data_IF_266380676757
#
_entry.id   IF_266380676757
#
_cell.length_a   1.000
_cell.length_b   1.000
_cell.length_c   1.000
_cell.angle_alpha   90.00
_cell.angle_beta   90.00
_cell.angle_gamma   90.00
#
_symmetry.space_group_name_H-M   'P 1'
#
loop_
_entity.id
_entity.type
_entity.pdbx_description
1 polymer ?
#
# COMPACT_ATOMS: atom_id res chain seq x y z
N UNK A 1 -1.86 29.88 -85.43
CA UNK A 1 -1.40 29.78 -83.94
C UNK A 1 -1.67 28.86 -82.82
N UNK A 2 -2.39 27.64 -83.21
CA UNK A 2 -2.03 26.79 -83.64
C UNK A 2 -1.01 26.61 -82.89
N UNK A 3 -0.17 25.17 -81.82
CA UNK A 3 0.45 24.31 -81.49
C UNK A 3 -0.13 22.98 -80.90
N UNK A 4 -0.68 22.12 -81.46
CA UNK A 4 -0.94 20.98 -80.93
C UNK A 4 -0.03 20.13 -80.53
N UNK A 5 -0.07 18.70 -79.42
CA UNK A 5 0.50 17.40 -79.55
C UNK A 5 1.73 17.33 -78.42
N UNK A 6 1.46 16.45 -77.25
CA UNK A 6 1.28 15.33 -77.37
C UNK A 6 1.28 13.99 -76.94
N UNK A 7 0.11 12.99 -76.95
CA UNK A 7 -0.13 11.94 -76.19
C UNK A 7 0.86 11.47 -75.33
N UNK A 8 1.19 10.34 -74.31
CA UNK A 8 1.62 8.99 -73.93
C UNK A 8 0.42 8.36 -73.18
N UNK A 9 -0.42 7.47 -73.42
CA UNK A 9 -1.15 6.63 -72.19
C UNK A 9 0.33 5.88 -72.11
N UNK A 10 0.42 5.10 -70.81
CA UNK A 10 1.07 4.36 -71.09
C UNK A 10 0.44 3.42 -69.28
N UNK A 11 -0.79 2.27 -69.49
CA UNK A 11 -1.28 1.41 -68.46
C UNK A 11 -0.66 0.14 -68.80
N UNK A 12 0.13 -0.46 -67.71
CA UNK A 12 0.22 -1.78 -67.56
C UNK A 12 1.45 -2.15 -66.69
N UNK A 13 1.15 -2.36 -65.48
CA UNK A 13 1.41 -4.07 -64.84
C UNK A 13 3.16 -4.33 -64.06
N UNK A 14 2.40 -4.40 -62.76
CA UNK A 14 2.60 -5.98 -62.39
C UNK A 14 4.91 -5.44 -61.51
N UNK A 15 4.47 -6.37 -60.07
CA UNK A 15 5.67 -6.55 -59.11
C UNK A 15 5.90 -5.68 -58.34
N UNK A 16 5.12 -5.06 -57.28
CA UNK A 16 6.00 -4.65 -56.05
C UNK A 16 5.73 -5.65 -54.80
N UNK A 17 6.87 -6.31 -55.59
CA UNK A 17 6.92 -7.57 -54.49
C UNK A 17 6.54 -7.22 -52.72
N UNK A 18 4.91 -7.91 -52.12
CA UNK A 18 4.72 -7.90 -51.30
C UNK A 18 5.84 -9.16 -50.58
N UNK A 19 6.66 -8.34 -49.97
CA UNK A 19 7.75 -9.10 -48.90
C UNK A 19 7.04 -9.33 -47.99
N UNK A 20 6.33 -10.34 -47.96
CA UNK A 20 5.47 -11.34 -46.62
C UNK A 20 6.90 -11.44 -45.73
N UNK A 21 7.25 -10.15 -45.06
CA UNK A 21 8.50 -10.69 -44.04
C UNK A 21 7.88 -11.86 -43.16
N UNK A 22 8.35 -12.51 -43.42
CA UNK A 22 8.82 -13.87 -42.64
C UNK A 22 8.44 -13.66 -41.00
N UNK A 23 7.63 -14.53 -40.73
CA UNK A 23 7.03 -14.27 -38.91
C UNK A 23 8.23 -15.05 -38.68
N UNK A 24 9.73 -15.15 -38.85
CA UNK A 24 10.67 -15.60 -37.87
C UNK A 24 10.60 -14.84 -36.85
N UNK A 25 9.92 -16.05 -36.28
CA UNK A 25 10.19 -16.21 -34.64
C UNK A 25 11.60 -16.26 -34.01
N UNK A 26 12.24 -14.94 -34.27
CA UNK A 26 13.51 -14.09 -33.94
C UNK A 26 13.31 -14.71 -32.15
N UNK A 27 13.65 -15.81 -31.73
CA UNK A 27 14.21 -15.84 -30.09
C UNK A 27 14.56 -14.44 -29.74
N UNK A 28 14.25 -13.81 -29.38
CA UNK A 28 14.78 -12.85 -28.84
C UNK A 28 15.57 -13.27 -27.25
N UNK A 29 16.49 -13.71 -27.45
CA UNK A 29 16.79 -14.71 -26.03
C UNK A 29 17.45 -13.12 -25.41
N UNK A 30 16.83 -13.25 -24.62
CA UNK A 30 17.43 -11.51 -23.63
C UNK A 30 18.09 -12.44 -22.51
N UNK A 31 19.17 -11.59 -22.67
CA UNK A 31 20.34 -11.40 -21.72
C UNK A 31 20.03 -11.08 -20.24
N UNK A 32 20.00 -11.93 -19.08
CA UNK A 32 18.78 -11.60 -17.90
C UNK A 32 20.24 -10.64 -16.97
N UNK A 33 21.70 -10.83 -17.45
CA UNK A 33 22.47 -10.21 -16.83
C UNK A 33 22.83 -8.68 -17.75
N UNK A 34 21.95 -8.49 -18.69
CA UNK A 34 21.76 -6.73 -19.29
C UNK A 34 21.19 -5.89 -18.32
N UNK A 35 21.29 -4.66 -18.53
CA UNK A 35 20.10 -4.14 -17.89
C UNK A 35 19.02 -3.65 -19.12
N UNK A 36 17.96 -3.62 -18.83
CA UNK A 36 16.76 -3.36 -19.26
C UNK A 36 16.61 -2.01 -19.98
N UNK A 37 16.99 -1.07 -18.86
CA UNK A 37 17.29 0.10 -19.15
C UNK A 37 18.19 0.75 -20.43
N UNK A 38 19.20 0.34 -20.11
CA UNK A 38 20.22 1.03 -20.58
C UNK A 38 21.40 0.24 -21.19
N UNK A 39 21.26 -1.02 -21.18
CA UNK A 39 22.00 -1.97 -22.51
C UNK A 39 23.38 -2.33 -21.69
N UNK A 40 23.51 -2.05 -20.62
CA UNK A 40 25.25 -2.12 -19.79
C UNK A 40 24.85 -4.06 -18.67
N UNK A 41 25.76 -4.49 -19.75
CA UNK A 41 26.02 -5.96 -19.15
C UNK A 41 26.69 -6.18 -17.80
N UNK A 42 25.87 -6.36 -17.14
CA UNK A 42 26.93 -7.41 -15.54
C UNK A 42 27.49 -8.69 -15.65
N UNK A 43 28.39 -8.81 -14.60
CA UNK A 43 29.13 -10.32 -14.37
C UNK A 43 27.49 -11.23 -13.79
N UNK A 44 26.97 -10.44 -13.22
CA UNK A 44 26.20 -11.42 -12.40
C UNK A 44 24.66 -10.68 -12.28
N UNK A 45 23.60 -11.44 -12.58
CA UNK A 45 22.55 -11.00 -12.32
C UNK A 45 21.77 -9.92 -11.27
N UNK A 46 22.63 -10.66 -9.73
CA UNK A 46 22.18 -9.69 -8.36
C UNK A 46 22.99 -8.00 -8.42
N UNK A 47 24.20 -8.35 -9.49
CA UNK A 47 24.83 -7.11 -9.71
C UNK A 47 23.93 -6.20 -10.80
N UNK A 48 23.23 -6.68 -12.04
CA UNK A 48 22.57 -5.81 -12.82
C UNK A 48 21.11 -5.57 -12.24
N UNK A 49 20.85 -6.27 -11.07
CA UNK A 49 19.61 -5.93 -10.31
C UNK A 49 19.93 -5.12 -9.86
N UNK A 50 20.69 -5.03 -8.41
CA UNK A 50 21.64 -3.70 -7.92
C UNK A 50 21.77 -2.09 -8.51
N UNK A 51 22.31 -2.28 -10.21
CA UNK A 51 22.77 -1.45 -10.75
C UNK A 51 20.94 -1.02 -11.08
N UNK A 52 19.67 -1.44 -11.65
CA UNK A 52 18.67 -1.14 -12.16
C UNK A 52 18.06 -0.61 -11.12
N UNK A 53 17.83 -1.07 -9.67
CA UNK A 53 18.00 -0.26 -8.95
C UNK A 53 18.58 1.02 -8.50
N UNK A 54 19.55 1.19 -8.16
CA UNK A 54 20.16 2.09 -7.86
C UNK A 54 20.15 3.13 -9.05
N UNK A 55 20.68 3.17 -10.04
CA UNK A 55 20.15 3.82 -11.34
C UNK A 55 18.92 4.31 -11.96
N UNK A 56 17.97 3.10 -12.04
CA UNK A 56 16.77 3.41 -12.92
C UNK A 56 15.77 3.13 -11.57
N UNK A 57 15.75 3.17 -10.34
CA UNK A 57 14.88 2.82 -9.45
C UNK A 57 14.17 1.50 -9.54
N UNK A 58 14.60 0.55 -10.23
CA UNK A 58 13.58 -0.67 -10.26
C UNK A 58 13.68 -1.40 -9.34
N UNK A 59 12.55 -1.87 -9.32
CA UNK A 59 11.86 -2.62 -7.86
C UNK A 59 10.77 -3.35 -8.39
N UNK A 60 11.02 -4.96 -7.49
CA UNK A 60 9.99 -6.39 -7.44
C UNK A 60 9.72 -6.23 -5.95
N UNK A 61 8.28 -6.18 -6.31
CA UNK A 61 7.36 -6.59 -5.16
C UNK A 61 7.43 -8.40 -4.72
N UNK A 62 7.76 -7.97 -3.32
CA UNK A 62 7.48 -9.56 -2.74
C UNK A 62 8.73 -10.04 -2.99
N UNK A 63 10.28 -9.69 -3.11
CA UNK A 63 11.30 -10.48 -3.66
C UNK A 63 11.92 -12.08 -2.95
N UNK A 64 11.29 -12.20 -1.74
CA UNK A 64 11.16 -13.06 -1.06
C UNK A 64 10.49 -14.46 -1.24
N UNK A 65 9.23 -14.00 -1.91
CA UNK A 65 8.26 -15.34 -2.59
C UNK A 65 8.67 -15.48 -4.06
N UNK A 66 9.77 -14.52 -4.70
CA UNK A 66 9.90 -14.67 -6.08
C UNK A 66 10.67 -15.98 -6.48
N UNK A 67 10.06 -17.25 -7.28
CA UNK A 67 10.81 -18.46 -7.46
C UNK A 67 12.12 -17.97 -8.59
N UNK A 68 11.38 -17.73 -9.39
CA UNK A 68 12.61 -17.91 -10.97
C UNK A 68 12.80 -16.57 -10.51
N UNK A 69 14.32 -15.56 -10.69
CA UNK A 69 14.56 -14.49 -10.92
C UNK A 69 14.98 -13.99 -12.50
N UNK A 70 15.19 -15.36 -13.44
CA UNK A 70 15.66 -15.43 -14.59
C UNK A 70 14.45 -14.90 -15.55
N UNK A 71 13.62 -16.25 -15.45
CA UNK A 71 12.12 -15.82 -16.01
C UNK A 71 11.90 -15.01 -15.98
N UNK A 72 11.54 -14.16 -14.78
CA UNK A 72 11.14 -12.50 -14.06
C UNK A 72 12.21 -11.79 -14.99
N UNK A 73 13.05 -11.45 -15.09
CA UNK A 73 13.65 -10.59 -15.77
C UNK A 73 13.68 -10.72 -17.13
N UNK A 74 13.38 -11.88 -17.91
CA UNK A 74 13.28 -12.03 -19.24
C UNK A 74 11.99 -11.65 -19.87
N UNK A 75 10.94 -11.99 -18.81
CA UNK A 75 9.75 -11.39 -19.15
C UNK A 75 9.47 -9.91 -19.47
N UNK A 76 9.67 -9.57 -18.38
CA UNK A 76 9.99 -8.12 -18.38
C UNK A 76 10.80 -7.37 -19.13
N UNK A 77 12.07 -8.24 -19.70
CA UNK A 77 12.63 -7.79 -20.87
C UNK A 77 12.44 -7.58 -21.86
N UNK A 78 11.43 -8.60 -22.32
CA UNK A 78 10.73 -8.81 -23.66
C UNK A 78 9.48 -8.05 -23.89
N UNK A 79 8.59 -7.56 -22.40
CA UNK A 79 7.77 -6.52 -22.37
C UNK A 79 8.14 -5.09 -23.23
N UNK A 80 9.67 -4.84 -22.38
CA UNK A 80 10.31 -3.43 -22.68
C UNK A 80 10.82 -3.22 -23.96
N UNK A 81 11.58 -4.60 -24.42
CA UNK A 81 12.92 -4.55 -25.38
C UNK A 81 11.70 -4.71 -27.06
N UNK A 82 10.87 -6.14 -27.13
CA UNK A 82 10.09 -6.19 -28.12
C UNK A 82 9.22 -6.02 -28.21
N UNK A 83 7.86 -5.86 -26.98
CA UNK A 83 6.47 -5.33 -26.91
C UNK A 83 6.65 -3.70 -26.72
N UNK A 84 7.41 -3.24 -26.89
CA UNK A 84 7.69 -1.92 -26.25
C UNK A 84 6.71 -1.29 -25.90
N UNK A 85 6.50 -1.88 -24.25
CA UNK A 85 5.61 -1.47 -23.65
C UNK A 85 6.32 -1.17 -21.93
N UNK A 86 5.22 -0.35 -21.16
CA UNK A 86 5.61 0.49 -20.01
C UNK A 86 5.76 -0.38 -18.97
N UNK A 87 6.46 -0.98 -17.76
CA UNK A 87 5.98 -1.64 -16.80
C UNK A 87 4.87 -1.52 -16.25
N UNK A 88 4.57 -0.11 -15.40
CA UNK A 88 3.63 0.39 -14.61
C UNK A 88 2.47 1.15 -15.34
N UNK A 89 2.57 1.36 -16.44
CA UNK A 89 1.53 1.65 -17.36
C UNK A 89 0.11 1.09 -17.55
N UNK A 90 -1.18 1.16 -17.13
CA UNK A 90 -2.19 0.20 -17.29
C UNK A 90 -2.35 -0.01 -18.72
N UNK A 91 -3.66 -0.51 -19.23
CA UNK A 91 -3.57 -0.58 -20.71
C UNK A 91 -4.34 0.17 -21.29
N UNK A 92 -4.11 1.08 -20.97
CA UNK A 92 -4.64 2.32 -21.83
C UNK A 92 -3.58 2.90 -22.55
N UNK A 93 -1.78 2.50 -21.99
CA UNK A 93 -0.98 2.93 -22.91
C UNK A 93 -0.68 1.57 -23.91
N UNK A 94 -1.22 2.20 -25.16
CA UNK A 94 -0.61 1.54 -26.30
C UNK A 94 0.86 1.53 -26.57
N UNK A 95 1.38 0.19 -26.99
CA UNK A 95 2.89 0.44 -27.25
C UNK A 95 3.52 1.34 -28.04
N UNK A 96 4.71 1.68 -27.34
CA UNK A 96 5.33 3.00 -27.94
C UNK A 96 6.64 3.13 -29.18
N UNK A 97 6.52 3.70 -30.37
CA UNK A 97 6.77 3.37 -31.47
C UNK A 97 8.58 3.06 -31.33
N UNK A 98 9.14 3.23 -30.30
CA UNK A 98 10.61 2.24 -30.36
C UNK A 98 10.74 2.24 -28.68
N UNK A 99 11.84 1.34 -28.44
CA UNK A 99 12.25 1.24 -27.19
C UNK A 99 13.05 2.58 -26.84
N UNK A 100 13.81 3.38 -27.51
CA UNK A 100 13.91 4.23 -26.78
C UNK A 100 12.87 5.65 -26.39
N UNK A 101 11.60 5.39 -27.35
CA UNK A 101 10.38 6.23 -26.60
C UNK A 101 10.43 5.13 -25.32
N UNK A 102 9.87 3.80 -24.95
CA UNK A 102 9.88 3.46 -23.91
C UNK A 102 10.82 3.96 -22.59
N UNK A 103 12.04 3.53 -22.93
CA UNK A 103 12.97 4.03 -21.96
C UNK A 103 13.02 5.54 -21.72
N UNK A 104 12.94 6.52 -22.34
CA UNK A 104 12.91 7.56 -21.42
C UNK A 104 11.67 8.22 -21.22
N UNK A 105 10.61 7.25 -21.65
CA UNK A 105 8.98 7.45 -20.88
C UNK A 105 9.57 6.73 -18.94
N UNK A 106 9.84 5.71 -19.55
CA UNK A 106 10.33 4.98 -18.23
C UNK A 106 11.22 5.70 -17.04
N UNK A 107 11.64 6.51 -17.34
CA UNK A 107 13.07 7.26 -16.75
C UNK A 107 12.28 8.54 -16.44
N UNK A 108 11.47 9.07 -17.07
CA UNK A 108 11.07 10.64 -17.18
C UNK A 108 9.89 10.41 -16.35
N UNK A 109 8.87 9.56 -16.14
CA UNK A 109 8.04 9.27 -15.16
C UNK A 109 8.43 8.37 -13.90
N UNK A 110 9.96 7.97 -13.69
CA UNK A 110 10.13 7.15 -13.06
C UNK A 110 9.12 5.54 -13.05
N UNK A 111 9.22 4.70 -13.89
CA UNK A 111 8.16 4.25 -14.15
C UNK A 111 8.88 2.29 -14.56
N UNK A 112 9.79 2.38 -13.74
CA UNK A 112 10.47 1.69 -13.47
C UNK A 112 10.48 0.41 -12.74
N UNK A 113 9.18 0.74 -12.08
CA UNK A 113 8.51 -1.14 -11.42
C UNK A 113 7.24 -1.76 -11.72
N UNK A 114 7.52 -2.25 -11.24
CA UNK A 114 6.40 -3.53 -11.88
C UNK A 114 5.17 -3.45 -11.12
N UNK A 115 4.35 -2.98 -11.69
CA UNK A 115 2.63 -3.12 -11.39
C UNK A 115 2.25 -4.22 -11.05
N UNK A 116 1.85 -4.33 -9.69
CA UNK A 116 1.18 -5.45 -8.85
C UNK A 116 0.74 -5.02 -7.68
N UNK A 117 -0.75 -5.11 -7.55
CA UNK A 117 -1.32 -5.27 -6.81
C UNK A 117 -2.21 -3.83 -6.38
N UNK A 118 -2.02 -3.02 -6.96
CA UNK A 118 -2.88 -1.49 -7.60
C UNK A 118 -3.44 -2.06 -8.65
N UNK A 119 -3.87 -3.18 -9.14
CA UNK A 119 -4.80 -3.25 -10.69
C UNK A 119 -5.72 -4.18 -10.62
N UNK A 120 -6.77 -4.71 -11.44
CA UNK A 120 -7.71 -5.21 -12.15
C UNK A 120 -6.98 -7.06 -12.11
N UNK A 121 -7.40 -7.91 -11.96
CA UNK A 121 -6.79 -9.43 -11.29
C UNK A 121 -6.25 -9.84 -12.25
N UNK A 122 -6.12 -9.60 -13.29
CA UNK A 122 -5.90 -10.21 -14.93
C UNK A 122 -4.47 -9.98 -15.35
N UNK A 123 -3.78 -8.72 -15.19
CA UNK A 123 -2.56 -8.58 -15.30
C UNK A 123 -1.47 -8.75 -14.15
N UNK A 124 -1.93 -9.33 -13.15
CA UNK A 124 -1.80 -10.15 -11.84
C UNK A 124 -1.31 -11.55 -11.90
N UNK A 125 -2.27 -11.93 -12.91
CA UNK A 125 -2.02 -13.31 -13.18
C UNK A 125 -1.09 -13.91 -14.31
N UNK A 126 -0.57 -12.99 -14.88
CA UNK A 126 0.38 -13.47 -15.87
C UNK A 126 1.90 -13.13 -14.87
N UNK A 127 2.34 -13.01 -14.13
CA UNK A 127 3.28 -12.57 -12.96
C UNK A 127 3.26 -14.09 -12.15
N UNK A 128 1.84 -14.22 -11.79
CA UNK A 128 1.63 -15.13 -11.09
C UNK A 128 2.41 -16.54 -11.25
N UNK A 129 3.11 -16.90 -11.98
CA UNK A 129 3.76 -18.22 -12.35
C UNK A 129 5.47 -18.06 -11.66
N UNK A 130 5.46 -16.71 -11.90
CA UNK A 130 6.71 -16.42 -11.05
C UNK A 130 7.27 -16.31 -9.63
N UNK A 131 5.92 -16.41 -9.00
CA UNK A 131 5.71 -15.86 -7.53
C UNK A 131 5.62 -17.11 -7.11
N UNK A 132 6.12 -17.93 -5.61
CA UNK A 132 5.39 -18.77 -4.79
C UNK A 132 5.12 -18.36 -3.26
N UNK A 133 4.07 -18.04 -3.22
CA UNK A 133 3.27 -17.54 -2.15
C UNK A 133 2.73 -18.69 -1.14
N UNK A 134 2.85 -19.80 -1.55
CA UNK A 134 2.84 -21.29 -0.48
C UNK A 134 3.42 -20.88 1.25
N UNK A 135 4.05 -20.26 1.13
CA UNK A 135 5.03 -19.77 2.48
C UNK A 135 4.18 -19.15 3.63
N UNK A 136 3.63 -18.19 2.82
CA UNK A 136 3.05 -16.94 3.52
C UNK A 136 1.90 -17.75 4.21
N UNK A 137 0.97 -18.62 3.59
CA UNK A 137 -0.07 -19.35 3.81
C UNK A 137 0.14 -20.53 5.27
N UNK A 138 1.32 -20.90 5.29
CA UNK A 138 2.01 -21.69 6.12
C UNK A 138 1.87 -21.20 7.40
N UNK A 139 2.29 -20.00 8.05
CA UNK A 139 2.48 -19.44 9.12
C UNK A 139 1.63 -19.14 9.75
N UNK A 140 0.78 -19.94 10.67
CA UNK A 140 -0.02 -19.76 11.81
C UNK A 140 -0.14 -19.01 12.54
N UNK A 141 1.32 -18.13 12.60
CA UNK A 141 1.83 -17.98 14.04
C UNK A 141 1.39 -16.35 14.19
N UNK A 142 1.50 -15.28 12.79
CA UNK A 142 1.42 -13.90 13.26
C UNK A 142 0.79 -12.91 11.83
N UNK A 143 0.13 -13.54 10.96
CA UNK A 143 -0.29 -12.75 10.54
C UNK A 143 -1.46 -13.28 9.10
N UNK A 144 -2.05 -14.09 9.43
CA UNK A 144 -3.05 -15.06 9.04
C UNK A 144 -4.51 -14.28 8.00
N UNK A 145 -4.39 -14.45 7.14
CA UNK A 145 -5.31 -13.92 6.67
C UNK A 145 -6.63 -14.46 6.43
N UNK A 146 -7.50 -13.91 7.32
CA UNK A 146 -8.87 -14.33 7.71
C UNK A 146 -9.68 -14.30 6.10
N UNK A 147 -9.87 -15.46 5.95
CA UNK A 147 -10.73 -15.95 4.39
C UNK A 147 -11.92 -15.67 5.51
N UNK A 148 -12.79 -15.08 4.71
CA UNK A 148 -13.93 -15.17 5.24
C UNK A 148 -15.11 -16.11 4.98
N UNK A 149 -14.88 -16.87 5.85
CA UNK A 149 -15.89 -18.31 5.67
C UNK A 149 -15.22 -19.61 6.65
N UNK A 150 -13.98 -19.58 7.16
CA UNK A 150 -13.89 -21.23 7.81
C UNK A 150 -12.72 -21.09 8.56
N UNK A 151 -12.74 -20.47 9.17
CA UNK A 151 -11.71 -20.54 10.68
C UNK A 151 -12.43 -19.54 11.80
N UNK A 152 -12.07 -19.73 13.16
CA UNK A 152 -12.73 -19.16 14.77
C UNK A 152 -12.61 -17.81 14.98
N UNK A 153 -11.44 -17.40 13.56
CA UNK A 153 -11.69 -16.05 13.53
C UNK A 153 -12.30 -15.69 12.39
N UNK A 154 -13.22 -14.52 12.78
CA UNK A 154 -14.45 -13.84 12.14
C UNK A 154 -14.25 -12.07 12.00
N UNK A 155 -14.13 -12.00 10.47
CA UNK A 155 -14.22 -10.43 10.06
C UNK A 155 -15.11 -10.10 9.43
N UNK A 156 -16.48 -9.51 10.19
CA UNK A 156 -17.62 -9.18 9.41
C UNK A 156 -17.56 -7.74 9.31
N UNK A 157 -18.27 -7.11 8.17
CA UNK A 157 -18.87 -5.64 7.68
C UNK A 157 -19.99 -6.09 8.96
N UNK A 158 -20.54 -5.11 10.02
CA UNK A 158 -21.64 -4.86 10.97
C UNK A 158 -22.47 -3.25 10.34
N UNK A 159 -23.57 -3.73 9.66
CA UNK A 159 -24.42 -2.82 9.39
C UNK A 159 -23.83 -1.64 8.30
N UNK A 160 -22.44 -2.59 7.44
CA UNK A 160 -21.58 -1.36 6.19
C UNK A 160 -20.95 -0.51 6.84
N UNK A 161 -20.91 -0.24 8.30
CA UNK A 161 -20.50 0.82 8.52
C UNK A 161 -19.76 0.76 9.73
N UNK A 162 -19.02 -0.46 10.41
CA UNK A 162 -17.88 -0.83 11.83
C UNK A 162 -17.62 -2.17 10.73
N UNK A 163 -16.48 -2.20 11.21
CA UNK A 163 -15.43 -3.44 11.20
C UNK A 163 -15.15 -4.52 12.53
N UNK A 164 -16.03 -5.62 12.44
CA UNK A 164 -16.37 -6.03 13.61
C UNK A 164 -15.16 -7.50 13.44
N UNK A 165 -14.04 -7.72 13.85
CA UNK A 165 -12.94 -8.68 13.99
C UNK A 165 -13.16 -9.25 15.11
N UNK A 166 -13.63 -10.43 15.15
CA UNK A 166 -13.50 -11.04 16.45
C UNK A 166 -12.81 -12.18 16.01
N UNK A 167 -11.69 -12.73 17.72
CA UNK A 167 -10.44 -13.75 17.59
C UNK A 167 -11.26 -14.62 18.75
N UNK A 168 -11.05 -15.67 18.47
CA UNK A 168 -11.44 -16.75 19.29
C UNK A 168 -9.72 -17.68 19.71
N UNK A 169 -9.58 -17.63 20.83
CA UNK A 169 -8.55 -18.78 21.54
C UNK A 169 -8.84 -19.46 22.49
N UNK A 170 -8.77 -20.68 22.63
CA UNK A 170 -9.18 -21.31 23.49
C UNK A 170 -9.64 -21.13 24.23
N UNK A 171 -9.53 -20.33 25.30
CA UNK A 171 -10.24 -20.11 26.42
C UNK A 171 -10.80 -18.37 26.16
N UNK A 172 -10.81 -17.91 25.72
CA UNK A 172 -11.41 -16.49 24.72
C UNK A 172 -11.63 -15.78 24.18
N UNK A 173 -12.95 -15.31 23.79
CA UNK A 173 -13.06 -14.18 22.45
C UNK A 173 -13.16 -13.16 22.88
N UNK A 174 -12.39 -12.49 21.69
CA UNK A 174 -12.06 -11.10 22.04
C UNK A 174 -12.56 -10.82 21.13
N UNK A 175 -13.70 -9.47 20.65
CA UNK A 175 -14.13 -8.67 20.04
C UNK A 175 -13.71 -7.36 19.68
N UNK A 176 -12.84 -6.77 18.68
CA UNK A 176 -12.84 -5.48 18.23
C UNK A 176 -13.35 -4.68 17.35
N UNK A 177 -13.91 -3.58 17.52
CA UNK A 177 -15.13 -2.83 16.66
C UNK A 177 -14.21 -1.66 15.72
N UNK A 178 -14.21 -1.51 14.82
CA UNK A 178 -13.39 -0.37 14.18
C UNK A 178 -14.62 0.05 13.45
N UNK A 179 -15.17 1.49 13.90
CA UNK A 179 -15.52 2.59 13.49
C UNK A 179 -15.04 2.90 11.95
N UNK A 180 -16.24 3.36 10.94
CA UNK A 180 -15.85 4.23 9.69
C UNK A 180 -15.43 5.72 9.94
N UNK A 181 -14.47 6.18 8.92
CA UNK A 181 -14.11 7.55 9.00
C UNK A 181 -15.18 8.21 9.10
N UNK A 182 -16.45 8.32 8.23
CA UNK A 182 -17.54 9.10 7.70
C UNK A 182 -18.02 9.05 9.28
N UNK A 183 -17.80 8.24 9.82
CA UNK A 183 -18.78 8.58 11.36
C UNK A 183 -17.86 9.25 12.62
N UNK A 184 -16.62 9.59 11.79
CA UNK A 184 -15.78 10.50 12.89
C UNK A 184 -16.29 11.20 14.00
N UNK A 185 -17.23 11.92 13.12
CA UNK A 185 -18.17 13.35 14.08
C UNK A 185 -18.55 12.71 15.58
N UNK A 186 -19.67 11.64 14.98
CA UNK A 186 -20.47 11.24 16.22
C UNK A 186 -19.48 10.60 16.81
N UNK A 187 -18.41 9.43 16.55
CA UNK A 187 -17.80 8.75 17.59
C UNK A 187 -16.99 9.47 18.56
N UNK A 188 -16.25 10.86 18.27
CA UNK A 188 -15.97 12.12 19.19
C UNK A 188 -16.92 12.55 19.96
N UNK A 189 -18.61 12.61 20.07
CA UNK A 189 -19.52 13.25 20.65
C UNK A 189 -19.00 12.89 21.85
N UNK A 190 -19.31 13.34 22.81
CA UNK A 190 -19.80 13.07 24.13
C UNK A 190 -21.20 13.60 25.18
N UNK A 191 -22.29 12.85 24.54
CA UNK A 191 -23.87 13.15 24.60
C UNK A 191 -23.46 13.51 26.45
N UNK A 192 -24.15 14.22 26.90
CA UNK A 192 -24.33 14.51 28.26
C UNK A 192 -24.89 12.94 29.02
N UNK A 193 -24.60 12.83 30.30
CA UNK A 193 -25.74 11.21 30.19
C UNK A 193 -26.84 11.83 30.93
N UNK A 194 -27.58 10.79 30.99
CA UNK A 194 -29.47 10.58 30.54
C UNK A 194 -29.96 12.09 31.92
N UNK A 195 -31.27 11.98 30.91
CA UNK A 195 -32.39 13.36 32.31
C UNK A 195 -32.04 12.69 33.20
N UNK A 196 -32.56 11.41 33.92
CA UNK A 196 -32.27 11.37 35.19
C UNK A 196 -31.26 11.73 35.82
N UNK A 197 -30.41 11.82 35.42
CA UNK A 197 -28.84 12.48 36.42
C UNK A 197 -29.01 14.32 36.22
N UNK A 198 -29.82 14.66 35.10
CA UNK A 198 -29.56 16.38 35.12
C UNK A 198 -31.54 16.42 36.46
N UNK A 199 -32.17 15.47 36.55
CA UNK A 199 -32.78 15.80 37.40
C UNK A 199 -32.81 15.60 38.69
N UNK A 200 -31.36 14.45 39.27
CA UNK A 200 -30.67 14.29 40.70
C UNK A 200 -30.07 15.69 40.66
N UNK A 201 -29.36 16.22 39.45
CA UNK A 201 -28.39 17.34 39.91
C UNK A 201 -29.18 18.47 40.04
N UNK A 202 -30.20 18.61 39.61
CA UNK A 202 -31.36 19.61 39.54
C UNK A 202 -32.43 19.32 40.91
N UNK A 203 -32.54 18.91 41.58
CA UNK A 203 -32.85 18.05 43.03
C UNK A 203 -31.66 18.73 43.74
N UNK A 204 -30.94 18.48 43.45
CA UNK A 204 -29.74 18.58 44.67
C UNK A 204 -28.58 19.99 44.46
N UNK A 205 -29.40 20.58 43.44
CA UNK A 205 -29.44 22.18 43.45
C UNK A 205 -30.17 23.49 44.34
N UNK A 206 -31.63 22.70 43.87
CA UNK A 206 -32.36 23.32 44.55
C UNK A 206 -32.76 22.71 45.96
N UNK A 207 -32.24 21.62 46.30
CA UNK A 207 -32.07 21.71 47.88
C UNK A 207 -30.76 21.88 48.44
N UNK A 208 -29.56 22.36 47.83
CA UNK A 208 -28.75 23.53 47.62
C UNK A 208 -29.13 24.94 48.90
N UNK A 209 -30.43 25.21 47.28
CA UNK A 209 -30.39 26.70 48.15
C UNK A 209 -31.66 26.42 48.53
N UNK A 210 -32.54 25.57 49.39
CA UNK A 210 -33.07 25.48 50.13
C UNK A 210 -32.63 25.53 51.71
N UNK A 211 -31.22 25.20 51.72
CA UNK A 211 -30.63 25.25 52.80
C UNK A 211 -30.25 23.65 53.34
N UNK A 212 -31.17 22.89 52.40
CA UNK A 212 -31.01 21.44 52.59
C UNK A 212 -29.36 21.07 52.71
N UNK A 213 -28.92 20.82 53.69
CA UNK A 213 -27.26 19.89 53.50
C UNK A 213 -27.71 18.45 52.45
N UNK A 214 -27.95 18.61 51.48
CA UNK A 214 -27.62 16.98 50.53
C UNK A 214 -26.54 15.79 50.53
N UNK A 215 -25.65 16.43 51.12
CA UNK A 215 -24.61 15.15 51.74
C UNK A 215 -24.84 15.85 53.37
N UNK A 216 -24.81 14.38 53.69
CA UNK A 216 -24.80 14.48 55.22
C UNK A 216 -23.23 14.33 55.19
N UNK A 217 -22.47 15.40 56.05
CA UNK A 217 -21.12 14.95 56.14
C UNK A 217 -20.04 14.37 56.26
N UNK A 218 -20.08 14.28 54.77
CA UNK A 218 -18.71 13.35 54.08
C UNK A 218 -17.86 14.25 53.66
N UNK A 219 -17.99 15.44 54.14
CA UNK A 219 -17.16 16.62 53.45
C UNK A 219 -15.26 16.16 53.50
N UNK A 220 -14.86 15.38 54.37
CA UNK A 220 -13.66 14.95 54.54
C UNK A 220 -13.75 14.08 53.35
N UNK A 221 -14.11 12.69 53.38
CA UNK A 221 -14.18 11.91 52.09
C UNK A 221 -14.52 12.48 50.78
N UNK A 222 -14.94 13.86 50.52
CA UNK A 222 -15.14 14.20 49.23
C UNK A 222 -13.62 14.85 48.95
N UNK A 223 -13.51 16.41 50.05
CA UNK A 223 -11.78 16.59 49.92
C UNK A 223 -10.25 15.72 49.79
N UNK A 224 -10.60 14.72 50.57
CA UNK A 224 -9.92 13.64 50.39
C UNK A 224 -9.73 13.06 48.83
N UNK A 225 -10.89 12.62 48.22
CA UNK A 225 -11.13 12.41 47.20
C UNK A 225 -10.74 13.27 46.05
N UNK A 226 -11.22 14.51 46.23
CA UNK A 226 -10.37 15.91 45.52
C UNK A 226 -9.19 15.77 45.47
N UNK A 227 -8.53 15.59 46.57
CA UNK A 227 -6.90 16.03 46.78
C UNK A 227 -6.39 14.74 46.09
N UNK A 228 -6.81 13.76 46.00
CA UNK A 228 -6.74 12.24 45.37
C UNK A 228 -6.10 12.18 43.81
N UNK A 229 -7.50 13.00 43.79
CA UNK A 229 -7.45 13.18 41.85
C UNK A 229 -6.42 14.55 41.78
N UNK A 230 -6.04 15.42 41.92
CA UNK A 230 -5.55 16.30 41.88
C UNK A 230 -4.11 16.04 42.03
N UNK A 231 -3.93 15.06 42.92
CA UNK A 231 -2.75 14.45 42.98
C UNK A 231 -2.04 13.73 42.10
N UNK A 232 -2.95 12.69 41.69
CA UNK A 232 -3.09 12.05 40.24
C UNK A 232 -2.92 12.47 39.06
N UNK A 233 -3.66 13.99 38.76
CA UNK A 233 -3.28 14.86 37.83
C UNK A 233 -1.86 15.04 37.45
N UNK A 234 -1.76 15.54 38.94
CA UNK A 234 -0.12 16.67 39.25
C UNK A 234 0.58 15.54 38.72
N UNK A 235 1.15 14.05 39.62
CA UNK A 235 1.52 13.20 39.01
C UNK A 235 1.48 12.67 37.79
N UNK A 236 0.88 12.40 37.16
CA UNK A 236 0.29 12.30 35.66
C UNK A 236 1.57 13.66 34.82
N UNK A 237 1.20 14.63 35.13
CA UNK A 237 1.88 15.61 34.64
C UNK A 237 3.54 16.03 34.54
N UNK A 238 3.70 15.22 35.92
CA UNK A 238 5.27 15.58 36.15
C UNK A 238 5.96 14.59 35.46
N UNK A 239 4.83 13.33 35.18
CA UNK A 239 5.56 12.34 34.34
C UNK A 239 5.81 12.50 33.01
N UNK A 240 5.28 13.34 32.57
CA UNK A 240 5.28 13.55 31.15
C UNK A 240 6.16 14.85 30.55
N UNK A 241 6.20 15.46 31.67
CA UNK A 241 7.30 16.54 31.66
C UNK A 241 8.58 16.36 31.92
N UNK A 242 8.16 15.22 33.18
CA UNK A 242 9.57 14.12 33.04
C UNK A 242 10.62 13.60 32.25
N UNK A 243 9.72 12.70 31.33
CA UNK A 243 9.98 12.02 29.73
C UNK A 243 10.28 13.46 28.52
N UNK A 244 9.56 14.50 28.32
CA UNK A 244 9.59 15.31 27.85
C UNK A 244 11.25 15.93 28.03
N UNK A 245 11.70 16.27 29.09
CA UNK A 245 13.09 16.97 29.49
C UNK A 245 14.51 15.62 29.54
N UNK A 246 13.60 14.22 29.64
CA UNK A 246 14.75 13.38 28.73
C UNK A 246 15.29 12.99 27.67
N UNK A 247 15.86 13.97 26.88
CA UNK A 247 16.24 13.67 25.92
C UNK A 247 17.53 14.30 26.10
N UNK A 248 18.46 13.04 26.11
CA UNK A 248 19.93 13.23 26.18
C UNK A 248 20.70 14.01 25.19
N UNK A 249 20.91 15.28 25.01
CA UNK A 249 21.46 15.84 23.65
C UNK A 249 22.24 15.73 23.34
N UNK A 250 23.23 15.38 23.72
CA UNK A 250 24.62 14.78 24.20
C UNK A 250 25.00 13.68 24.61
N UNK A 251 24.43 12.59 23.19
CA UNK A 251 25.06 10.81 23.42
C UNK A 251 26.71 10.99 22.99
N UNK A 252 27.59 10.63 23.90
CA UNK A 252 28.94 10.00 23.43
C UNK A 252 28.28 9.27 22.40
N UNK A 253 29.14 9.12 21.42
CA UNK A 253 29.27 8.21 20.18
C UNK A 253 29.96 7.23 20.69
N UNK A 254 29.18 6.50 21.35
CA UNK A 254 30.08 4.94 22.08
C UNK A 254 29.68 3.70 21.57
N UNK A 255 29.60 3.47 20.28
CA UNK A 255 29.81 2.51 19.33
C UNK A 255 30.76 3.15 18.31
N UNK A 256 31.70 2.33 18.30
CA UNK A 256 32.86 2.05 17.07
C UNK A 256 31.86 0.90 16.48
N UNK A 257 31.66 1.30 15.11
CA UNK A 257 31.06 0.56 13.86
C UNK A 257 33.00 -0.23 13.75
#
# INVERSE_FOLDING_TARGET
DDDDDDDDDMDENESGSGEDMDEDEIEFELDPTCCLMCDRKHKTIEKCMVHMHKHHGFFIPDIEYLKDPKGFLTYVGLKVKRDFMCLYCNELCHAFTSLEAVRKHMDAKSHCKVHYGDGDDEEDGELEEFYDYSSSYANEGDNQMVVSGESDNTVELFGGSELVITKRTENKVTSRTLGSREFMRYYKQKPPPSSQKNIVNSLAMRYKSMGLATVQSKENIVRMKVMREMNKRGARMRVKLGMKSNVIRNLPNNVTY
#
